data_IF_425207220268
#
_entry.id   IF_425207220268
#
_cell.length_a   1.000
_cell.length_b   1.000
_cell.length_c   1.000
_cell.angle_alpha   90.00
_cell.angle_beta   90.00
_cell.angle_gamma   90.00
#
_symmetry.space_group_name_H-M   'P 1'
#
loop_
_entity.id
_entity.type
_entity.pdbx_description
1 polymer ?
#
# COMPACT_ATOMS: atom_id res chain seq x y z
N UNK A 1 -7.73 -4.66 2.60
CA UNK A 1 -6.01 -5.53 2.68
C UNK A 1 -5.57 -4.60 3.14
N UNK A 2 -4.56 -5.26 3.95
CA UNK A 2 -4.28 -4.82 5.23
C UNK A 2 -2.70 -3.53 5.00
N UNK A 3 -2.64 -3.57 4.09
CA UNK A 3 -2.07 -2.17 3.60
C UNK A 3 -2.84 -0.96 3.69
N UNK A 4 -4.16 -1.40 3.11
CA UNK A 4 -4.91 -0.02 2.50
C UNK A 4 -5.15 0.14 3.95
N UNK A 5 -5.77 -0.66 4.70
CA UNK A 5 -6.18 0.05 6.24
C UNK A 5 -5.12 0.15 6.82
N UNK A 6 -4.30 0.12 7.34
CA UNK A 6 -2.75 0.60 7.96
C UNK A 6 -2.73 2.15 7.26
N UNK A 7 -2.53 1.98 6.09
CA UNK A 7 -2.60 3.39 4.86
C UNK A 7 -3.15 4.90 5.59
N UNK A 8 -4.71 3.97 5.71
CA UNK A 8 -6.00 4.90 5.75
C UNK A 8 -5.65 5.32 7.32
N UNK A 9 -5.20 4.12 7.93
CA UNK A 9 -5.33 4.75 9.84
C UNK A 9 -4.13 5.89 9.96
N UNK A 10 -2.61 5.63 9.16
CA UNK A 10 -1.81 6.96 9.05
C UNK A 10 -2.69 8.07 8.88
N UNK A 11 -3.14 8.25 7.91
CA UNK A 11 -3.73 9.35 7.32
C UNK A 11 -4.93 10.13 7.96
N UNK A 12 -5.25 9.14 8.93
CA UNK A 12 -7.02 10.03 9.41
C UNK A 12 -6.67 10.31 10.67
N UNK A 13 -5.46 9.72 11.34
CA UNK A 13 -4.79 9.67 12.78
C UNK A 13 -3.54 10.67 12.80
N UNK A 14 -3.88 11.37 13.78
CA UNK A 14 -2.28 12.70 14.02
C UNK A 14 -1.27 12.03 14.12
N UNK A 15 -0.39 12.77 13.55
CA UNK A 15 0.99 12.45 13.20
C UNK A 15 1.53 13.39 14.15
N UNK A 16 1.68 13.69 15.58
CA UNK A 16 2.11 14.57 16.66
C UNK A 16 1.18 15.48 16.51
N UNK A 17 1.01 17.08 15.86
CA UNK A 17 0.59 18.12 16.41
C UNK A 17 -0.50 18.32 14.60
N UNK A 18 0.47 17.25 13.62
CA UNK A 18 -0.33 17.28 12.49
C UNK A 18 -1.25 16.41 11.85
N UNK A 19 -1.97 16.61 10.84
CA UNK A 19 -3.32 15.89 10.50
C UNK A 19 -2.90 15.32 8.75
N UNK A 20 -3.84 14.70 8.70
CA UNK A 20 -4.09 14.26 7.12
C UNK A 20 -2.71 13.97 6.18
N UNK A 21 -1.82 13.22 6.76
CA UNK A 21 -0.49 12.89 6.66
C UNK A 21 -0.16 11.70 5.64
N UNK A 22 0.11 11.89 4.93
CA UNK A 22 0.66 10.61 4.20
C UNK A 22 2.19 10.17 4.05
N UNK A 23 2.59 9.26 4.14
CA UNK A 23 3.99 8.48 4.16
C UNK A 23 5.12 8.85 2.94
N UNK A 24 6.42 8.92 2.69
CA UNK A 24 6.60 8.61 1.48
C UNK A 24 6.44 7.43 0.56
N UNK A 25 6.17 7.19 -0.65
CA UNK A 25 6.38 5.82 -1.23
C UNK A 25 6.89 4.72 -0.81
N UNK A 26 6.62 4.20 -0.69
CA UNK A 26 7.13 2.45 -0.47
C UNK A 26 7.40 1.26 -1.13
N UNK A 27 7.75 0.33 -1.37
CA UNK A 27 8.15 -0.84 -2.16
C UNK A 27 8.60 -0.47 -3.71
N UNK A 28 8.76 -1.03 -4.71
CA UNK A 28 8.08 -2.96 -4.51
C UNK A 28 8.75 -3.41 -3.21
N UNK A 29 8.43 -4.02 -2.32
CA UNK A 29 8.92 -5.02 -1.07
C UNK A 29 8.50 -6.18 -1.08
N UNK A 30 8.83 -7.16 -1.03
CA UNK A 30 10.14 -7.69 -1.45
C UNK A 30 10.39 -7.20 -2.94
N UNK A 31 11.85 -7.13 -2.84
CA UNK A 31 12.40 -6.67 -4.50
C UNK A 31 11.64 -7.95 -5.23
N UNK A 32 11.27 -8.88 -5.00
CA UNK A 32 11.43 -10.33 -5.87
C UNK A 32 10.01 -10.75 -5.37
N UNK A 33 9.18 -11.80 -6.35
CA UNK A 33 8.49 -12.47 -5.87
C UNK A 33 8.67 -14.28 -6.00
N UNK A 34 7.79 -14.89 -5.58
CA UNK A 34 7.77 -16.37 -5.84
C UNK A 34 6.35 -17.28 -5.83
N UNK A 35 6.72 -18.17 -6.50
CA UNK A 35 5.67 -18.63 -6.69
C UNK A 35 5.36 -19.56 -5.13
N UNK A 36 6.44 -20.27 -4.57
CA UNK A 36 6.33 -20.36 -2.98
C UNK A 36 6.18 -19.25 -1.85
N UNK A 37 5.46 -19.27 -1.17
CA UNK A 37 4.92 -18.20 -0.18
C UNK A 37 6.22 -18.11 0.59
N UNK A 38 7.00 -16.68 0.93
CA UNK A 38 7.67 -16.63 1.60
C UNK A 38 7.25 -15.63 2.90
N UNK A 39 8.36 -15.69 3.88
CA UNK A 39 8.09 -14.68 5.01
C UNK A 39 8.87 -13.43 4.48
N UNK A 40 8.61 -12.31 4.96
CA UNK A 40 9.28 -10.74 4.61
C UNK A 40 9.18 -10.10 5.40
N UNK A 41 10.46 -9.13 5.85
CA UNK A 41 10.50 -8.55 7.12
C UNK A 41 10.12 -7.02 6.47
N UNK A 42 9.33 -6.55 6.42
CA UNK A 42 9.72 -5.07 5.68
C UNK A 42 10.12 -4.17 6.93
N UNK A 43 10.38 -3.91 8.04
CA UNK A 43 11.17 -3.13 8.31
C UNK A 43 12.43 -3.78 9.01
N UNK A 44 12.83 -4.69 8.03
CA UNK A 44 14.61 -5.39 8.38
C UNK A 44 15.40 -4.13 7.69
N UNK A 45 16.40 -3.72 8.14
CA UNK A 45 17.37 -2.86 7.84
C UNK A 45 17.85 -3.35 6.63
N UNK A 46 17.86 -1.86 5.04
CA UNK A 46 17.73 -2.01 3.98
C UNK A 46 16.50 -2.60 3.33
N UNK A 47 15.58 -2.64 3.70
CA UNK A 47 14.21 -3.27 3.25
C UNK A 47 13.68 -1.67 2.28
N UNK A 48 13.48 -2.06 1.17
CA UNK A 48 12.87 -0.90 0.29
C UNK A 48 11.77 -0.60 0.94
N UNK A 49 11.32 1.04 1.24
CA UNK A 49 10.39 2.05 1.72
C UNK A 49 9.95 1.30 3.19
N UNK A 50 11.43 0.60 3.85
CA UNK A 50 11.13 0.56 5.19
C UNK A 50 10.37 1.20 6.56
N UNK A 51 10.74 2.78 6.30
CA UNK A 51 10.54 3.94 7.18
C UNK A 51 8.95 3.84 6.81
N UNK A 52 8.18 3.50 5.77
CA UNK A 52 7.24 4.01 5.39
C UNK A 52 6.18 3.04 5.75
N UNK A 53 6.61 1.79 5.69
CA UNK A 53 6.24 0.24 6.05
C UNK A 53 6.44 0.54 7.57
N UNK A 54 7.24 0.49 8.20
CA UNK A 54 7.54 0.68 10.14
C UNK A 54 6.50 2.32 10.21
N UNK A 55 6.25 3.23 9.50
CA UNK A 55 5.46 4.97 9.88
C UNK A 55 4.17 4.21 10.10
N UNK A 56 3.42 3.15 9.06
CA UNK A 56 1.99 2.97 8.96
C UNK A 56 1.68 1.49 10.15
N UNK A 57 2.78 0.82 10.38
CA UNK A 57 2.65 -0.36 10.81
C UNK A 57 2.65 -1.50 10.25
N UNK A 58 2.82 -1.44 8.67
CA UNK A 58 2.44 -2.55 8.37
C UNK A 58 3.56 -3.55 8.16
N UNK A 59 2.83 -4.86 8.84
CA UNK A 59 3.67 -6.48 9.08
C UNK A 59 3.06 -7.59 8.47
N UNK A 60 3.78 -8.20 7.88
CA UNK A 60 2.85 -9.54 7.34
C UNK A 60 2.92 -11.00 8.63
N UNK A 61 2.34 -11.20 9.18
CA UNK A 61 2.31 -12.55 10.03
C UNK A 61 2.37 -13.93 9.44
N UNK A 62 2.00 -13.66 7.66
CA UNK A 62 1.55 -15.24 6.92
C UNK A 62 2.95 -14.79 5.90
N UNK A 63 2.99 -15.95 5.71
CA UNK A 63 4.43 -15.80 3.80
C UNK A 63 3.67 -15.34 2.74
N UNK A 64 3.87 -14.19 2.13
CA UNK A 64 3.73 -13.94 0.81
C UNK A 64 4.18 -14.49 0.15
N UNK A 65 3.19 -14.16 -1.27
CA UNK A 65 3.63 -14.05 -2.55
C UNK A 65 3.52 -13.12 -3.76
N UNK A 66 3.15 -11.98 -2.98
CA UNK A 66 2.95 -10.60 -3.36
C UNK A 66 4.42 -9.68 -3.13
N UNK A 67 5.16 -8.73 -4.00
CA UNK A 67 5.37 -7.44 -3.68
C UNK A 67 4.84 -6.62 -3.52
N UNK A 68 4.72 -5.40 -2.46
CA UNK A 68 3.47 -4.38 -2.18
C UNK A 68 4.66 -3.23 -2.58
N UNK A 69 3.87 -2.31 -2.95
CA UNK A 69 3.88 -1.21 -2.98
C UNK A 69 2.68 0.12 -2.41
N UNK A 70 3.08 1.17 -1.91
CA UNK A 70 2.14 2.29 -1.30
C UNK A 70 2.76 3.51 -2.25
N UNK A 71 1.58 4.16 -3.17
CA UNK A 71 1.92 4.68 -3.82
C UNK A 71 1.05 6.21 -3.50
N UNK A 72 1.68 7.37 -3.02
CA UNK A 72 0.51 8.18 -2.55
C UNK A 72 1.01 9.32 -3.28
N UNK A 73 -0.37 10.03 -3.47
CA UNK A 73 -0.57 11.21 -4.84
C UNK A 73 0.50 12.49 -4.37
N UNK A 74 0.39 12.82 -3.00
CA UNK A 74 1.79 13.76 -2.23
C UNK A 74 1.81 13.20 -1.09
N UNK A 75 3.42 13.62 -0.45
CA UNK A 75 3.61 12.94 0.32
C UNK A 75 3.75 14.01 1.84
N UNK A 76 3.60 13.88 2.96
CA UNK A 76 3.50 14.81 3.76
C UNK A 76 1.80 15.39 4.47
N UNK A 77 2.15 16.56 5.50
CA UNK A 77 0.73 16.58 6.10
C UNK A 77 0.25 17.63 5.75
N UNK A 78 -0.83 17.93 5.93
CA UNK A 78 -1.60 18.72 5.62
C UNK A 78 -2.61 18.39 4.49
N UNK A 79 -2.46 17.34 3.41
CA UNK A 79 -3.20 16.97 2.54
C UNK A 79 -4.31 16.90 2.39
N UNK A 80 -5.22 18.43 2.18
CA UNK A 80 -6.99 18.47 1.49
C UNK A 80 -6.83 18.31 0.47
N UNK A 81 -8.00 17.06 0.28
CA UNK A 81 -8.00 16.68 -0.89
C UNK A 81 -9.73 16.98 -1.43
N UNK A 82 -9.91 17.49 -2.71
CA UNK A 82 -11.42 17.36 -2.93
C UNK A 82 -12.10 16.10 -3.36
N UNK A 83 -13.14 15.53 -2.78
CA UNK A 83 -13.83 14.06 -3.10
C UNK A 83 -13.82 13.75 -4.04
N UNK A 84 -13.64 12.07 -4.70
CA UNK A 84 -13.54 11.13 -5.53
C UNK A 84 -12.04 11.95 -6.55
N UNK A 85 -11.27 12.61 -5.69
CA UNK A 85 -9.66 12.46 -6.44
C UNK A 85 -8.73 11.42 -5.53
N UNK A 86 -7.99 10.92 -6.11
CA UNK A 86 -6.95 10.11 -5.67
C UNK A 86 -6.23 10.43 -4.63
N UNK A 87 -6.28 10.35 -3.79
CA UNK A 87 -5.36 10.25 -2.26
C UNK A 87 -4.10 9.08 -2.41
N UNK A 88 -4.05 7.74 -2.31
CA UNK A 88 -3.11 6.66 -2.56
C UNK A 88 -3.34 5.75 -3.97
N UNK A 89 -2.69 5.21 -3.87
CA UNK A 89 -2.74 3.54 -4.39
C UNK A 89 -2.00 2.70 -3.92
N UNK A 90 -2.89 1.42 -3.28
CA UNK A 90 -1.72 0.66 -2.89
C UNK A 90 -1.92 -0.91 -3.98
N UNK A 91 -0.49 -1.52 -4.18
CA UNK A 91 -0.70 -2.42 -5.06
C UNK A 91 0.03 -3.62 -4.62
N UNK A 92 -0.18 -4.79 -5.07
CA UNK A 92 0.51 -6.10 -4.77
C UNK A 92 0.27 -6.35 -6.51
N UNK A 93 1.22 -7.14 -6.56
CA UNK A 93 1.97 -7.86 -7.50
C UNK A 93 3.05 -8.98 -7.74
N UNK A 94 2.60 -9.99 -8.10
CA UNK A 94 3.00 -11.61 -8.10
C UNK A 94 2.94 -12.63 -8.98
N UNK A 95 3.96 -13.53 -8.99
CA UNK A 95 4.00 -14.72 -10.21
C UNK A 95 3.33 -16.09 -9.22
N UNK A 96 2.15 -16.17 -9.62
CA UNK A 96 1.37 -16.53 -8.27
C UNK A 96 0.79 -18.10 -9.07
N UNK A 97 1.53 -18.85 -10.69
CA UNK A 97 1.58 -19.64 -11.18
C UNK A 97 2.46 -20.47 -12.00
N UNK A 98 3.86 -19.26 -11.44
CA UNK A 98 5.32 -19.31 -11.79
C UNK A 98 5.43 -19.38 -13.20
N UNK A 99 4.54 -18.58 -14.37
CA UNK A 99 4.91 -18.81 -15.49
C UNK A 99 5.57 -17.35 -16.06
N UNK A 100 6.16 -16.27 -15.03
CA UNK A 100 7.12 -15.43 -15.17
C UNK A 100 6.08 -14.07 -15.39
N UNK A 101 4.79 -13.81 -15.42
CA UNK A 101 3.92 -13.01 -15.65
C UNK A 101 3.11 -12.17 -14.37
N UNK A 102 3.10 -11.24 -14.00
CA UNK A 102 2.91 -10.93 -12.87
C UNK A 102 1.53 -10.01 -12.55
N UNK A 103 0.93 -11.15 -12.14
CA UNK A 103 -0.61 -10.13 -11.32
C UNK A 103 -0.33 -9.33 -10.81
N UNK A 104 -1.34 -8.58 -11.24
CA UNK A 104 -1.39 -7.15 -10.73
C UNK A 104 -3.09 -6.96 -9.95
N UNK A 105 -2.62 -6.36 -8.75
CA UNK A 105 -4.05 -6.09 -7.84
C UNK A 105 -3.84 -4.23 -7.41
N UNK A 106 -4.57 -3.63 -7.77
CA UNK A 106 -4.61 -1.88 -7.45
C UNK A 106 -5.63 -1.73 -6.85
N UNK A 107 -6.09 -1.07 -5.51
CA UNK A 107 -6.64 -0.36 -4.76
C UNK A 107 -6.53 1.24 -4.61
N UNK A 108 -7.41 1.73 -4.68
CA UNK A 108 -6.93 3.69 -5.03
C UNK A 108 -8.38 3.78 -3.89
N UNK A 109 -7.45 5.28 -2.93
CA UNK A 109 -7.89 5.56 -2.21
C UNK A 109 -8.72 6.80 -2.59
N UNK A 110 -9.36 7.24 -1.73
CA UNK A 110 -10.36 8.79 -2.00
C UNK A 110 -10.55 9.13 -0.31
N UNK A 111 -10.97 10.36 -0.39
CA UNK A 111 -11.61 10.76 0.86
C UNK A 111 -13.37 10.91 0.72
N UNK A 112 -14.18 10.94 1.16
CA UNK A 112 -15.49 11.62 1.64
C UNK A 112 -16.04 12.53 1.67
N UNK A 113 -16.74 13.10 1.97
CA UNK A 113 -17.00 14.93 1.91
C UNK A 113 -16.79 15.12 3.86
N UNK A 114 -16.68 14.53 4.57
CA UNK A 114 -15.82 14.50 6.31
C UNK A 114 -14.62 14.33 5.68
N UNK A 115 -14.27 14.34 4.78
CA UNK A 115 -12.25 14.03 4.89
C UNK A 115 -12.38 12.55 5.22
N UNK A 116 -13.12 11.80 5.48
CA UNK A 116 -12.27 9.90 5.57
C UNK A 116 -11.96 9.30 4.52
N UNK A 117 -11.15 8.18 4.46
CA UNK A 117 -10.54 7.69 3.73
C UNK A 117 -11.57 6.34 3.30
N UNK A 118 -11.75 6.58 1.59
CA UNK A 118 -12.80 5.25 1.38
C UNK A 118 -12.28 4.76 0.26
N UNK A 119 -12.09 3.62 -0.27
CA UNK A 119 -11.84 2.90 -1.37
C UNK A 119 -12.50 3.59 -2.74
N UNK A 120 -11.73 3.82 -4.06
CA UNK A 120 -12.28 4.71 -5.27
C UNK A 120 -11.95 3.59 -5.77
N UNK A 121 -13.73 3.38 -6.15
CA UNK A 121 -13.78 2.25 -7.54
C UNK A 121 -14.08 0.92 -7.09
N UNK A 122 -13.65 -0.17 -7.40
CA UNK A 122 -13.80 -1.65 -7.43
C UNK A 122 -11.65 -1.94 -7.70
N UNK A 123 -11.81 -3.03 -7.03
CA UNK A 123 -10.67 -3.42 -7.34
C UNK A 123 -9.95 -3.71 -8.78
N UNK A 124 -8.86 -3.25 -9.38
CA UNK A 124 -8.73 -3.23 -10.36
C UNK A 124 -7.28 -4.27 -10.51
N UNK A 125 -7.57 -5.34 -11.28
CA UNK A 125 -6.73 -6.84 -11.52
C UNK A 125 -6.60 -6.53 -12.82
N UNK A 126 -4.95 -6.98 -13.01
CA UNK A 126 -4.28 -7.00 -14.50
C UNK A 126 -3.55 -8.61 -14.66
N UNK A 127 -3.79 -9.23 -15.34
CA UNK A 127 -3.46 -10.55 -15.81
C UNK A 127 -3.57 -11.57 -13.96
N UNK A 128 -5.21 -11.43 -14.40
CA UNK A 128 -5.31 -12.65 -13.48
C UNK A 128 -5.18 -13.83 -13.40
N UNK A 129 -4.71 -14.92 -12.58
CA UNK A 129 -4.30 -16.13 -12.37
C UNK A 129 -5.49 -17.09 -13.31
N UNK A 130 -5.44 -17.96 -14.21
CA UNK A 130 -6.47 -18.89 -14.97
C UNK A 130 -6.59 -19.91 -13.82
#
# INVERSE_FOLDING_TARGET
GELFERTKAYYEDRQGDERWCLPAQAGPAPADTAKEPKGHDFVASGAPGRETFEAIGFETDRPIRYRYELIPRRTGCGIDLEPGHILYTVRATGDLDGDGVLSTYERRATVDDDGRVIPSGILHIEHPVE
#
